data_IF_678291747241
#
_entry.id   IF_678291747241
#
_cell.length_a   1.000
_cell.length_b   1.000
_cell.length_c   1.000
_cell.angle_alpha   90.00
_cell.angle_beta   90.00
_cell.angle_gamma   90.00
#
_symmetry.space_group_name_H-M   'P 1'
#
loop_
_entity.id
_entity.type
_entity.pdbx_description
1 polymer ?
#
# COMPACT_ATOMS: atom_id res chain seq x y z
N UNK A 1 3.52 -9.61 -18.41
CA UNK A 1 2.85 -10.41 -17.71
C UNK A 1 1.13 -9.86 -17.80
N UNK A 2 0.36 -10.28 -19.25
CA UNK A 2 -1.01 -9.90 -18.93
C UNK A 2 -1.74 -10.92 -19.44
N UNK A 3 -2.46 -11.84 -19.09
CA UNK A 3 -3.23 -12.91 -19.33
C UNK A 3 -4.38 -12.03 -20.11
N UNK A 4 -5.02 -11.11 -20.65
CA UNK A 4 -6.00 -10.65 -21.13
C UNK A 4 -7.63 -10.74 -20.50
N UNK A 5 -7.34 -10.32 -19.19
CA UNK A 5 -8.24 -10.83 -18.01
C UNK A 5 -7.94 -9.02 -17.59
N UNK A 6 -9.44 -8.41 -16.96
CA UNK A 6 -8.89 -7.55 -16.47
C UNK A 6 -7.83 -7.40 -14.95
N UNK A 7 -6.98 -6.42 -15.33
CA UNK A 7 -5.65 -6.60 -14.29
C UNK A 7 -6.59 -6.26 -12.84
N UNK A 8 -7.32 -5.39 -12.92
CA UNK A 8 -8.09 -5.61 -11.36
C UNK A 8 -8.42 -6.54 -10.96
N UNK A 9 -8.98 -7.53 -11.57
CA UNK A 9 -9.65 -9.04 -11.35
C UNK A 9 -8.12 -9.88 -10.70
N UNK A 10 -7.25 -10.20 -11.76
CA UNK A 10 -5.57 -10.92 -11.20
C UNK A 10 -5.13 -9.97 -10.05
N UNK A 11 -5.52 -9.00 -9.48
CA UNK A 11 -5.41 -8.58 -8.17
C UNK A 11 -6.14 -9.14 -7.33
N UNK A 12 -7.49 -8.78 -7.03
CA UNK A 12 -8.42 -10.50 -6.67
C UNK A 12 -7.89 -11.50 -6.22
N UNK A 13 -7.84 -12.33 -7.65
CA UNK A 13 -7.22 -13.67 -7.45
C UNK A 13 -6.10 -14.14 -6.83
N UNK A 14 -5.03 -12.94 -6.92
CA UNK A 14 -3.63 -13.23 -6.02
C UNK A 14 -3.90 -13.30 -4.87
N UNK A 15 -4.50 -12.32 -4.37
CA UNK A 15 -5.49 -11.47 -2.64
C UNK A 15 -5.80 -13.22 -2.36
N UNK A 16 -6.70 -13.72 -3.26
CA UNK A 16 -7.63 -15.07 -3.09
C UNK A 16 -6.29 -15.99 -2.40
N UNK A 17 -5.37 -16.12 -3.53
CA UNK A 17 -4.51 -17.34 -3.73
C UNK A 17 -3.64 -16.69 -2.29
N UNK A 18 -2.98 -15.81 -2.23
CA UNK A 18 -2.42 -15.41 -1.01
C UNK A 18 -3.18 -16.19 0.42
N UNK A 19 -4.05 -15.88 0.23
CA UNK A 19 -5.09 -16.09 1.71
C UNK A 19 -5.01 -17.21 1.88
N UNK A 20 -5.54 -18.39 0.61
CA UNK A 20 -5.04 -19.77 0.93
C UNK A 20 -3.87 -20.31 1.26
N UNK A 21 -3.16 -19.57 0.51
CA UNK A 21 -1.56 -19.81 1.00
C UNK A 21 -1.06 -19.91 2.34
N UNK A 22 -1.40 -18.61 2.47
CA UNK A 22 -1.39 -18.36 4.08
C UNK A 22 -1.91 -19.22 5.06
N UNK A 23 -3.05 -19.35 4.80
CA UNK A 23 -4.22 -20.21 5.73
C UNK A 23 -3.43 -21.65 5.70
N UNK A 24 -2.61 -22.05 5.07
CA UNK A 24 -1.82 -23.44 4.42
C UNK A 24 -1.32 -23.69 4.99
N UNK A 25 -0.06 -22.30 5.48
CA UNK A 25 1.24 -21.87 5.90
C UNK A 25 1.68 -22.48 7.49
N UNK A 26 2.36 -23.78 7.03
CA UNK A 26 2.56 -24.61 8.36
C UNK A 26 4.37 -25.03 8.72
N UNK A 27 4.33 -25.78 9.53
CA UNK A 27 6.23 -26.07 9.94
C UNK A 27 6.06 -26.89 8.92
N UNK A 28 5.93 -27.22 7.95
CA UNK A 28 5.93 -28.26 7.30
C UNK A 28 6.48 -27.74 5.76
N UNK A 29 6.67 -26.38 5.52
CA UNK A 29 7.42 -25.49 4.90
C UNK A 29 8.73 -25.36 4.70
N UNK A 30 9.43 -25.79 5.76
CA UNK A 30 10.45 -26.11 6.03
C UNK A 30 10.91 -27.72 6.04
N UNK A 31 12.27 -28.02 5.98
CA UNK A 31 13.46 -29.07 6.14
C UNK A 31 13.10 -29.74 7.38
N UNK A 32 13.09 -30.60 7.59
CA UNK A 32 13.46 -31.64 9.06
C UNK A 32 15.02 -31.12 9.39
N UNK A 33 15.10 -30.98 10.53
CA UNK A 33 16.21 -30.31 11.39
C UNK A 33 16.52 -28.36 10.55
N UNK A 34 16.02 -28.04 9.90
CA UNK A 34 16.17 -26.92 9.70
C UNK A 34 15.41 -25.96 11.39
N UNK A 35 15.59 -24.69 11.48
CA UNK A 35 15.34 -24.05 12.63
C UNK A 35 14.09 -23.28 12.22
N UNK A 36 13.00 -23.15 13.16
CA UNK A 36 11.90 -22.24 13.09
C UNK A 36 12.04 -20.95 12.94
N UNK A 37 12.80 -20.38 12.73
CA UNK A 37 13.43 -18.78 12.76
C UNK A 37 13.20 -18.94 11.09
N UNK A 38 13.93 -19.38 10.11
CA UNK A 38 13.60 -19.48 8.39
C UNK A 38 12.44 -19.56 8.30
N UNK A 39 11.27 -20.22 8.77
CA UNK A 39 10.13 -20.04 8.59
C UNK A 39 9.28 -18.15 8.33
N UNK A 40 9.87 -17.36 9.00
CA UNK A 40 9.94 -15.94 8.15
C UNK A 40 10.43 -15.76 7.06
N UNK A 41 11.75 -16.21 6.81
CA UNK A 41 12.10 -15.71 5.32
C UNK A 41 11.47 -16.34 3.91
N UNK A 42 10.67 -17.76 4.15
CA UNK A 42 9.55 -18.43 3.49
C UNK A 42 8.61 -17.99 3.39
N UNK A 43 8.14 -17.35 4.64
CA UNK A 43 6.69 -16.36 5.00
C UNK A 43 6.09 -14.87 3.97
N UNK A 44 7.69 -14.75 3.65
CA UNK A 44 7.83 -13.00 3.23
C UNK A 44 7.27 -12.94 1.72
N UNK A 45 8.03 -14.15 0.69
CA UNK A 45 7.16 -14.00 -0.41
C UNK A 45 6.11 -14.15 -0.43
N UNK A 46 5.55 -15.04 0.09
CA UNK A 46 4.01 -15.27 0.22
C UNK A 46 3.25 -14.76 0.64
N UNK A 47 3.49 -13.82 1.52
CA UNK A 47 3.00 -12.44 2.24
C UNK A 47 3.01 -10.95 1.08
N UNK A 48 3.97 -11.18 0.54
CA UNK A 48 3.82 -10.20 -0.95
C UNK A 48 3.69 -10.60 -1.93
N UNK A 49 3.21 -11.75 -1.56
CA UNK A 49 2.51 -12.26 -3.60
C UNK A 49 2.02 -11.46 -4.43
N UNK A 50 1.38 -10.04 -3.98
CA UNK A 50 0.57 -9.46 -4.45
C UNK A 50 1.18 -8.17 -4.91
N UNK A 51 2.35 -8.02 -4.85
CA UNK A 51 3.00 -6.71 -5.02
C UNK A 51 3.43 -6.31 -6.35
N UNK A 52 3.50 -6.75 -6.97
CA UNK A 52 3.74 -6.53 -8.46
C UNK A 52 2.08 -6.70 -9.21
N UNK A 53 1.46 -7.04 -8.88
CA UNK A 53 -0.01 -6.91 -9.47
C UNK A 53 -0.44 -5.32 -8.93
N UNK A 54 0.02 -5.08 -7.77
CA UNK A 54 -0.72 -3.74 -7.01
C UNK A 54 -0.18 -2.95 -7.33
N UNK A 55 1.11 -3.14 -7.85
CA UNK A 55 1.79 -2.04 -8.92
C UNK A 55 1.34 -1.56 -9.90
N UNK A 56 1.04 -2.98 -11.11
CA UNK A 56 -0.10 -3.22 -12.29
C UNK A 56 -1.21 -2.66 -12.00
N UNK A 57 -1.97 -2.66 -11.18
CA UNK A 57 -2.90 -2.31 -11.16
C UNK A 57 -3.83 -0.20 -10.69
N UNK A 58 -2.31 -0.18 -9.75
CA UNK A 58 -1.88 0.80 -9.39
C UNK A 58 -1.48 1.86 -10.46
N UNK A 59 -1.36 1.63 -11.86
CA UNK A 59 -0.99 2.41 -12.74
C UNK A 59 -1.78 2.49 -13.36
N UNK A 60 -2.95 1.92 -13.40
CA UNK A 60 -4.23 2.05 -14.71
C UNK A 60 -5.12 3.35 -14.03
N UNK A 61 -4.86 3.71 -12.84
CA UNK A 61 -5.59 5.05 -11.92
C UNK A 61 -4.57 6.13 -12.64
N UNK A 62 -5.29 6.98 -13.32
CA UNK A 62 -4.55 7.81 -13.69
C UNK A 62 -3.70 7.69 -14.52
N UNK A 63 -4.12 6.47 -15.47
CA UNK A 63 -2.93 5.50 -16.19
C UNK A 63 -3.16 6.39 -17.98
N UNK A 64 -2.27 6.12 -19.00
CA UNK A 64 -2.78 6.54 -20.00
C UNK A 64 -2.14 5.42 -21.32
N UNK A 65 -3.31 5.03 -22.08
CA UNK A 65 -2.97 3.94 -23.15
C UNK A 65 -2.61 4.61 -24.09
N UNK A 66 -0.96 4.15 -24.58
CA UNK A 66 -0.07 4.96 -25.80
C UNK A 66 0.49 4.00 -26.27
N UNK A 67 0.67 4.22 -27.87
CA UNK A 67 1.48 3.27 -28.37
C UNK A 67 2.62 4.16 -28.93
N UNK A 68 3.49 3.44 -29.51
CA UNK A 68 4.90 4.36 -29.95
C UNK A 68 4.40 4.27 -31.88
N UNK A 69 3.26 5.01 -32.24
CA UNK A 69 2.49 5.29 -33.21
C UNK A 69 3.80 6.44 -34.36
N UNK A 70 3.72 5.45 -35.83
CA UNK A 70 4.40 6.37 -36.74
C UNK A 70 2.96 7.10 -37.40
N UNK A 71 3.47 8.25 -37.77
CA UNK A 71 2.33 9.55 -38.51
C UNK A 71 2.38 8.65 -39.77
N UNK A 72 1.08 8.91 -39.53
CA UNK A 72 0.30 7.58 -41.30
C UNK A 72 0.36 6.12 -41.19
N UNK A 73 0.41 5.48 -39.54
CA UNK A 73 0.33 4.18 -39.37
C UNK A 73 -0.97 3.83 -38.84
N UNK A 74 -1.80 4.78 -38.68
CA UNK A 74 -3.29 4.89 -38.63
C UNK A 74 -3.99 4.29 -36.90
N UNK A 75 -2.59 4.59 -35.93
CA UNK A 75 -2.82 3.28 -34.57
C UNK A 75 -3.42 5.06 -33.74
N UNK A 76 -3.89 5.26 -32.72
CA UNK A 76 -4.03 5.52 -31.80
C UNK A 76 -2.83 6.34 -31.29
N UNK A 77 -2.86 7.14 -30.94
CA UNK A 77 -1.34 7.63 -30.32
C UNK A 77 -1.41 7.73 -28.93
N UNK A 78 -2.54 8.39 -28.07
CA UNK A 78 -2.53 7.79 -26.89
C UNK A 78 -4.46 8.56 -26.77
N UNK A 79 -4.25 7.35 -25.37
CA UNK A 79 -5.72 7.56 -24.78
C UNK A 79 -5.47 7.63 -23.41
N UNK A 80 -6.36 8.26 -22.42
CA UNK A 80 -6.76 7.75 -21.26
C UNK A 80 -7.34 6.77 -20.52
N UNK A 81 -6.51 5.85 -19.96
CA UNK A 81 -7.76 4.88 -19.35
C UNK A 81 -9.19 5.14 -19.14
N UNK A 82 -9.96 4.46 -19.38
CA UNK A 82 -11.67 4.43 -19.50
C UNK A 82 -11.66 4.41 -18.04
N UNK A 83 -12.78 5.15 -17.39
CA UNK A 83 -12.92 5.70 -15.96
C UNK A 83 -13.62 4.66 -15.63
N UNK A 84 -14.19 3.72 -15.92
CA UNK A 84 -14.70 2.61 -15.35
C UNK A 84 -13.79 1.45 -14.93
N UNK A 85 -12.65 1.73 -15.77
CA UNK A 85 -11.13 0.42 -15.40
C UNK A 85 -10.54 1.52 -14.40
N UNK A 86 -10.34 2.55 -14.41
CA UNK A 86 -9.78 3.24 -13.22
C UNK A 86 -10.47 3.23 -11.93
N UNK A 87 -11.92 3.46 -12.38
CA UNK A 87 -12.92 2.81 -10.63
C UNK A 87 -12.61 1.57 -10.22
N UNK A 88 -12.60 0.46 -11.22
CA UNK A 88 -12.43 -0.82 -10.93
C UNK A 88 -10.89 -1.43 -10.18
N UNK A 89 -9.90 -0.29 -11.14
CA UNK A 89 -8.79 -0.90 -10.57
C UNK A 89 -8.12 0.17 -8.71
N UNK A 90 -8.83 0.75 -8.56
CA UNK A 90 -8.89 2.08 -7.51
C UNK A 90 -10.12 0.84 -6.51
N UNK A 91 -10.47 0.37 -6.90
CA UNK A 91 -11.74 -0.79 -5.83
C UNK A 91 -11.05 -1.90 -5.46
N UNK A 92 -10.02 -2.53 -6.63
CA UNK A 92 -9.17 -3.51 -6.37
C UNK A 92 -8.20 -3.56 -5.37
N UNK A 93 -7.04 -1.68 -5.75
CA UNK A 93 -6.13 -1.75 -5.01
C UNK A 93 -6.13 -1.31 -3.45
N UNK A 94 -7.80 -0.96 -3.33
CA UNK A 94 -7.92 -0.32 -1.91
C UNK A 94 -7.74 -1.75 -0.99
N UNK A 95 -8.56 -2.76 -1.42
CA UNK A 95 -8.27 -4.20 -0.44
C UNK A 95 -6.99 -4.42 -0.06
N UNK A 96 -5.88 -3.88 -0.87
CA UNK A 96 -4.69 -4.12 0.38
C UNK A 96 -4.15 -3.45 0.89
N UNK A 97 -5.37 -2.09 1.84
CA UNK A 97 -5.55 -1.54 2.43
C UNK A 97 -6.41 -1.80 3.20
N UNK A 98 -7.14 -3.03 3.02
CA UNK A 98 -7.53 -3.61 3.97
C UNK A 98 -7.21 -4.43 5.56
N UNK A 99 -7.37 -3.98 6.59
CA UNK A 99 -6.32 -4.72 7.64
C UNK A 99 -6.87 -6.66 8.17
N UNK A 100 -8.50 -6.65 7.42
CA UNK A 100 -9.07 -8.11 7.24
C UNK A 100 -8.18 -9.06 6.17
N UNK A 101 -7.26 -7.61 5.26
CA UNK A 101 -7.28 -8.72 4.07
C UNK A 101 -5.08 -9.44 3.97
N UNK A 102 -4.41 -7.67 4.42
CA UNK A 102 -3.18 -7.75 4.68
C UNK A 102 -2.78 -8.33 6.10
N UNK A 103 -3.71 -8.59 6.82
CA UNK A 103 -2.89 -8.39 8.00
C UNK A 103 -2.67 -10.38 8.95
N UNK A 104 -1.17 -10.22 9.14
CA UNK A 104 -1.04 -12.06 9.46
C UNK A 104 -1.84 -12.51 10.26
N UNK A 105 -2.48 -13.60 9.68
CA UNK A 105 -3.77 -14.20 10.48
C UNK A 105 -3.16 -14.52 12.16
N UNK A 106 -3.60 -14.85 13.20
CA UNK A 106 -2.97 -14.40 14.55
C UNK A 106 -2.20 -15.96 14.79
N UNK A 107 -3.31 -16.73 13.96
CA UNK A 107 -3.10 -17.97 14.58
C UNK A 107 -1.42 -18.65 14.00
N UNK A 108 -1.08 -17.65 12.87
CA UNK A 108 0.50 -18.35 12.11
C UNK A 108 1.35 -17.46 13.17
N UNK A 109 1.00 -16.17 14.06
CA UNK A 109 1.91 -15.30 14.54
C UNK A 109 3.40 -16.49 15.36
N UNK A 110 2.61 -18.01 15.78
CA UNK A 110 3.16 -18.36 16.53
C UNK A 110 4.45 -19.46 16.26
N UNK A 111 4.21 -19.75 14.29
CA UNK A 111 5.21 -19.88 13.79
C UNK A 111 6.62 -19.47 13.58
N UNK A 112 6.85 -18.02 14.18
CA UNK A 112 7.41 -16.98 13.82
C UNK A 112 8.37 -16.68 14.97
N UNK A 113 9.42 -17.57 15.92
CA UNK A 113 10.21 -17.50 16.98
C UNK A 113 10.91 -16.31 16.37
N UNK A 114 11.35 -15.55 17.13
CA UNK A 114 12.85 -15.12 17.25
C UNK A 114 13.84 -15.54 16.53
N UNK A 115 15.26 -14.98 16.11
CA UNK A 115 16.14 -15.65 15.17
C UNK A 115 16.92 -16.31 15.76
N UNK A 116 17.29 -17.67 15.51
CA UNK A 116 18.01 -18.56 16.51
C UNK A 116 19.51 -18.07 15.96
N UNK A 117 20.84 -18.27 16.73
CA UNK A 117 22.19 -18.39 16.58
C UNK A 117 22.39 -18.93 15.29
N UNK A 118 23.55 -18.04 14.56
CA UNK A 118 24.09 -18.50 13.09
C UNK A 118 22.94 -18.19 12.00
N UNK A 119 21.51 -17.84 12.03
CA UNK A 119 20.63 -17.27 11.19
C UNK A 119 19.93 -16.07 11.50
N UNK A 120 20.69 -14.67 11.03
CA UNK A 120 20.35 -13.28 11.70
C UNK A 120 19.06 -12.81 10.45
N UNK A 121 18.67 -12.24 10.47
CA UNK A 121 17.75 -11.43 9.60
C UNK A 121 18.64 -10.69 8.11
N UNK A 122 18.30 -11.45 7.31
CA UNK A 122 18.50 -11.18 5.69
C UNK A 122 17.77 -10.10 5.15
N UNK A 123 18.25 -9.43 3.79
CA UNK A 123 17.54 -8.80 2.93
C UNK A 123 16.21 -9.23 2.44
N UNK A 124 15.89 -10.63 2.79
CA UNK A 124 14.43 -11.41 2.74
C UNK A 124 14.08 -11.58 3.86
N UNK A 125 13.93 -10.81 5.36
CA UNK A 125 13.40 -10.84 6.48
C UNK A 125 12.27 -9.47 6.26
N UNK A 126 11.37 -9.36 7.20
CA UNK A 126 10.42 -8.55 7.27
C UNK A 126 11.12 -7.43 8.45
N UNK A 127 12.11 -6.19 7.93
CA UNK A 127 12.12 -5.32 9.18
C UNK A 127 11.39 -4.90 10.10
N UNK A 128 11.67 -4.93 11.23
CA UNK A 128 10.70 -4.70 12.41
C UNK A 128 11.01 -3.63 13.24
N UNK A 129 9.96 -3.28 14.02
CA UNK A 129 10.31 -2.31 15.34
C UNK A 129 9.90 -3.13 16.81
N UNK A 130 9.81 -3.81 16.56
CA UNK A 130 9.92 -5.06 18.45
C UNK A 130 11.13 -5.52 18.71
N UNK A 131 12.63 -5.29 17.96
CA UNK A 131 13.97 -5.55 18.19
C UNK A 131 13.65 -7.19 17.81
N UNK A 132 13.81 -8.04 18.65
CA UNK A 132 14.34 -9.43 18.15
C UNK A 132 13.22 -10.33 17.91
N UNK A 133 11.85 -9.71 18.21
CA UNK A 133 10.40 -10.60 18.20
C UNK A 133 9.93 -10.50 16.54
N UNK A 134 9.51 -11.43 16.32
CA UNK A 134 8.68 -11.01 15.09
C UNK A 134 8.01 -10.10 15.21
N UNK A 135 7.85 -9.21 13.95
CA UNK A 135 7.07 -8.10 14.13
C UNK A 135 5.84 -8.36 12.80
N UNK A 136 4.60 -8.42 13.20
CA UNK A 136 3.44 -8.22 12.37
C UNK A 136 3.27 -7.28 12.00
N UNK A 137 3.40 -6.06 12.78
CA UNK A 137 2.49 -5.05 12.43
C UNK A 137 3.55 -3.91 11.55
N UNK A 138 4.65 -4.53 11.53
CA UNK A 138 5.75 -3.56 10.31
C UNK A 138 5.65 -4.49 8.64
N UNK A 139 5.00 -6.16 8.83
CA UNK A 139 4.37 -6.32 7.57
C UNK A 139 3.37 -5.86 6.93
N UNK A 140 2.26 -5.36 7.81
CA UNK A 140 1.58 -4.19 7.36
C UNK A 140 1.80 -3.38 7.13
N UNK A 141 2.39 -2.13 7.57
CA UNK A 141 2.99 -1.03 7.22
C UNK A 141 3.72 -1.15 6.27
N UNK A 142 4.81 -2.01 5.58
CA UNK A 142 5.14 -1.78 4.53
C UNK A 142 4.82 -2.72 3.60
N UNK A 143 3.64 -3.16 3.56
CA UNK A 143 2.47 -3.64 2.31
C UNK A 143 1.59 -2.62 2.08
N UNK A 144 0.96 -1.89 3.19
CA UNK A 144 0.55 -0.66 3.18
C UNK A 144 1.25 0.68 2.50
N UNK A 145 2.24 0.56 2.56
CA UNK A 145 3.06 1.93 1.88
C UNK A 145 3.73 1.57 0.31
N UNK A 146 3.90 0.24 0.19
CA UNK A 146 3.96 -0.07 -1.35
C UNK A 146 2.99 0.28 -2.33
N UNK A 147 1.80 -0.06 -1.70
CA UNK A 147 0.17 0.23 -2.30
C UNK A 147 0.18 1.46 -2.35
N UNK A 148 0.49 2.55 -1.45
CA UNK A 148 0.47 3.99 -1.35
C UNK A 148 1.34 5.06 -2.04
N UNK A 149 2.60 4.08 -2.03
CA UNK A 149 3.68 4.80 -3.08
C UNK A 149 3.37 5.10 -4.49
N UNK A 150 2.54 3.96 -5.11
CA UNK A 150 2.15 4.05 -6.46
C UNK A 150 0.93 4.40 -6.54
N UNK A 151 -0.13 4.80 -5.22
CA UNK A 151 -1.30 5.01 -5.82
C UNK A 151 -1.28 6.69 -5.61
N UNK A 152 -0.47 7.29 -4.56
CA UNK A 152 -0.16 8.22 -4.81
C UNK A 152 0.97 9.52 -5.21
N UNK A 153 1.26 8.83 -6.17
CA UNK A 153 2.96 9.20 -6.75
C UNK A 153 2.59 10.35 -7.20
N UNK A 154 3.10 11.03 -7.01
CA UNK A 154 3.41 12.88 -7.21
C UNK A 154 2.60 13.18 -8.74
N UNK A 155 3.33 12.37 -9.42
CA UNK A 155 3.30 12.69 -11.27
C UNK A 155 1.72 12.40 -11.77
N UNK A 156 1.55 11.24 -11.07
CA UNK A 156 0.11 10.76 -11.05
C UNK A 156 -1.15 11.70 -10.82
N UNK A 157 -0.91 12.28 -9.31
CA UNK A 157 -1.53 13.47 -9.03
C UNK A 157 -2.02 14.53 -9.68
N UNK A 158 -0.57 15.11 -10.61
CA UNK A 158 -0.97 16.07 -11.36
C UNK A 158 -1.43 15.89 -12.57
N UNK A 159 -1.05 14.37 -13.03
CA UNK A 159 -1.77 14.18 -14.72
C UNK A 159 -3.30 13.53 -13.95
N UNK A 160 -3.50 13.46 -12.63
CA UNK A 160 -4.86 13.58 -12.56
C UNK A 160 -6.05 14.80 -12.57
N UNK A 161 -5.17 15.85 -12.26
CA UNK A 161 -5.75 16.87 -12.14
C UNK A 161 -6.04 17.14 -14.01
N UNK A 162 -5.23 17.26 -15.11
CA UNK A 162 -4.76 17.33 -16.07
C UNK A 162 -6.20 16.57 -16.39
N UNK A 163 -6.21 15.13 -16.70
CA UNK A 163 -6.93 14.61 -17.27
C UNK A 163 -8.71 15.13 -16.85
N UNK A 164 -8.59 15.24 -15.55
CA UNK A 164 -10.35 15.41 -14.88
C UNK A 164 -10.11 16.98 -15.77
N UNK A 165 -9.52 17.60 -15.98
CA UNK A 165 -9.85 19.12 -16.35
C UNK A 165 -9.94 19.05 -17.81
N UNK A 166 -9.35 18.08 -18.76
CA UNK A 166 -10.24 17.88 -19.89
C UNK A 166 -11.17 17.18 -20.19
N UNK A 167 -11.49 15.87 -19.54
CA UNK A 167 -12.95 15.59 -19.19
C UNK A 167 -13.25 15.87 -17.70
N UNK A 168 -14.94 16.22 -17.50
CA UNK A 168 -14.92 16.46 -16.06
C UNK A 168 -15.42 15.27 -15.86
N UNK A 169 -16.17 14.38 -16.66
CA UNK A 169 -16.82 12.75 -16.18
C UNK A 169 -15.40 11.95 -15.69
N UNK A 170 -14.06 11.74 -15.78
CA UNK A 170 -13.19 11.08 -15.67
C UNK A 170 -12.98 10.99 -14.27
N UNK A 171 -12.02 9.97 -13.76
CA UNK A 171 -11.74 10.08 -12.30
C UNK A 171 -10.63 11.23 -11.93
N UNK A 172 -11.06 12.28 -10.94
CA UNK A 172 -10.09 13.45 -10.46
C UNK A 172 -9.35 12.41 -8.92
N UNK A 173 -8.13 13.26 -8.72
CA UNK A 173 -7.48 13.62 -7.43
C UNK A 173 -8.61 13.49 -6.56
N UNK A 174 -9.48 13.90 -6.38
CA UNK A 174 -10.56 14.21 -5.10
C UNK A 174 -11.01 13.51 -5.02
N UNK A 175 -11.89 12.28 -5.91
CA UNK A 175 -12.24 11.37 -5.91
C UNK A 175 -11.56 9.84 -5.24
N UNK A 176 -10.04 9.92 -5.31
CA UNK A 176 -9.45 8.91 -5.04
C UNK A 176 -8.99 8.97 -3.61
N UNK A 177 -8.54 10.16 -3.43
CA UNK A 177 -8.51 10.70 -1.99
C UNK A 177 -9.88 10.79 -0.87
N UNK A 178 -10.98 10.41 -1.63
CA UNK A 178 -12.35 10.21 -0.40
C UNK A 178 -12.04 9.11 -0.30
N UNK A 179 -11.89 8.11 -1.88
CA UNK A 179 -12.64 6.56 -1.50
C UNK A 179 -11.71 5.99 -0.67
N UNK A 180 -9.89 6.47 -0.73
CA UNK A 180 -8.79 6.16 -0.20
C UNK A 180 -8.97 6.47 1.57
N UNK A 181 -9.70 7.53 1.60
CA UNK A 181 -9.98 8.36 3.29
C UNK A 181 -11.19 7.20 3.85
N UNK A 182 -12.00 7.42 3.37
CA UNK A 182 -13.41 5.96 3.54
C UNK A 182 -13.37 4.88 3.79
N UNK A 183 -12.09 4.43 3.22
CA UNK A 183 -11.98 2.57 2.67
C UNK A 183 -11.19 2.55 4.03
N UNK A 184 -9.51 3.57 4.63
CA UNK A 184 -9.15 3.56 5.19
C UNK A 184 -9.05 3.75 6.90
N UNK A 185 -8.96 5.34 7.15
CA UNK A 185 -9.01 6.06 8.78
C UNK A 185 -10.45 5.79 8.75
N UNK A 186 -11.98 5.97 7.95
CA UNK A 186 -12.82 5.72 8.33
C UNK A 186 -13.29 4.74 8.84
N UNK A 187 -12.40 3.49 8.38
CA UNK A 187 -13.04 2.22 8.69
C UNK A 187 -12.89 1.98 9.71
N UNK A 188 -13.68 1.14 10.28
CA UNK A 188 -13.90 0.16 12.06
C UNK A 188 -13.16 -1.16 12.03
N UNK A 189 -12.25 -1.79 12.92
CA UNK A 189 -12.53 -3.03 13.16
C UNK A 189 -12.68 -3.09 14.48
N UNK A 190 -13.83 -4.58 14.69
CA UNK A 190 -13.61 -4.95 16.07
C UNK A 190 -13.03 -5.75 16.74
N UNK A 191 -12.16 -6.46 15.78
CA UNK A 191 -11.07 -7.41 16.37
C UNK A 191 -9.43 -6.56 16.70
N UNK A 192 -9.08 -6.40 17.93
CA UNK A 192 -8.27 -5.62 18.56
C UNK A 192 -7.01 -5.38 17.52
N UNK A 193 -6.78 -6.77 17.33
CA UNK A 193 -5.31 -7.04 16.55
C UNK A 193 -5.70 -6.13 14.97
N UNK A 194 -7.00 -6.38 14.56
CA UNK A 194 -7.29 -6.18 12.97
C UNK A 194 -7.04 -4.50 13.39
N UNK A 195 -7.75 -4.10 14.17
CA UNK A 195 -8.03 -2.65 14.67
C UNK A 195 -6.32 -1.55 14.81
N UNK A 196 -5.30 -2.61 15.17
CA UNK A 196 -3.73 -2.53 15.05
C UNK A 196 -3.12 -2.29 13.84
N UNK A 197 -3.28 -3.08 13.25
CA UNK A 197 -2.95 -3.49 11.89
C UNK A 197 -3.85 -1.80 11.15
N UNK A 198 -5.47 -1.87 11.29
CA UNK A 198 -5.91 -0.53 10.72
C UNK A 198 -5.27 0.38 10.83
N UNK A 199 -4.71 0.95 12.13
CA UNK A 199 -4.25 1.84 12.82
C UNK A 199 -2.60 2.57 11.72
N UNK A 200 -2.05 0.97 11.49
CA UNK A 200 -0.63 1.41 10.66
C UNK A 200 -0.97 1.74 9.42
N UNK A 201 -1.49 1.34 9.12
CA UNK A 201 -2.77 1.45 7.46
C UNK A 201 -3.07 3.25 7.67
N UNK A 202 -3.95 3.61 8.61
CA UNK A 202 -3.95 4.62 8.80
C UNK A 202 -2.84 6.14 8.85
N UNK A 203 -2.15 5.13 9.68
CA UNK A 203 -0.95 6.44 9.48
C UNK A 203 -0.16 6.96 8.82
N UNK A 204 0.07 5.17 7.75
CA UNK A 204 0.46 5.60 6.46
C UNK A 204 -0.23 6.30 5.45
N UNK A 205 -1.41 6.55 5.12
CA UNK A 205 -2.45 7.15 4.40
C UNK A 205 -1.89 8.55 4.81
N UNK A 206 -2.34 8.83 5.88
CA UNK A 206 -1.83 10.55 6.20
C UNK A 206 -0.69 10.64 6.06
N UNK A 207 0.34 10.26 6.08
CA UNK A 207 1.56 10.70 5.59
C UNK A 207 1.59 10.75 4.10
N UNK A 208 1.19 9.77 3.30
CA UNK A 208 1.03 9.74 1.97
C UNK A 208 0.17 11.07 1.56
N UNK A 209 -0.90 11.79 1.87
CA UNK A 209 -1.96 12.89 1.78
C UNK A 209 -0.88 13.80 2.40
N UNK A 210 -0.16 14.08 3.45
CA UNK A 210 0.71 15.20 3.74
C UNK A 210 1.90 15.29 2.65
N UNK A 211 2.25 13.89 2.45
CA UNK A 211 3.64 14.61 1.41
C UNK A 211 2.98 14.97 -0.05
N UNK A 212 1.62 14.67 -0.62
CA UNK A 212 1.09 15.42 -1.78
C UNK A 212 0.94 16.34 -1.48
N UNK A 213 0.30 16.62 -0.08
CA UNK A 213 0.27 18.49 -0.23
C UNK A 213 0.96 19.19 0.37
N UNK A 214 2.40 19.03 0.69
CA UNK A 214 3.68 19.69 0.78
C UNK A 214 4.80 19.23 -0.31
N UNK A 215 4.76 18.46 -1.51
CA UNK A 215 5.24 17.97 -2.79
C UNK A 215 5.74 19.03 -3.40
N UNK A 216 7.08 19.11 -3.91
CA UNK A 216 7.07 20.67 -4.78
C UNK A 216 7.06 20.64 -6.23
N UNK A 217 7.44 19.17 -6.74
CA UNK A 217 7.48 18.85 -8.26
C UNK A 217 5.92 18.56 -8.50
N UNK A 218 5.27 19.35 -8.43
CA UNK A 218 3.27 18.90 -8.44
C UNK A 218 2.93 20.23 -9.17
N UNK A 219 1.92 19.96 -9.55
CA UNK A 219 0.45 20.98 -10.07
C UNK A 219 0.18 21.82 -8.48
N UNK A 220 -0.15 22.59 -8.35
CA UNK A 220 -0.48 23.46 -7.03
C UNK A 220 -1.87 22.89 -6.89
N UNK A 221 -3.09 22.48 -7.55
CA UNK A 221 -4.26 21.94 -7.45
C UNK A 221 -3.98 20.85 -6.55
N UNK A 222 -2.82 19.78 -6.52
CA UNK A 222 -2.77 18.95 -6.00
C UNK A 222 -2.13 19.03 -4.43
N UNK A 223 -1.50 20.14 -4.43
CA UNK A 223 -1.58 20.35 -2.95
C UNK A 223 -2.76 21.20 -2.19
N UNK A 224 -3.28 21.88 -3.25
CA UNK A 224 -4.77 22.56 -2.86
C UNK A 224 -5.80 21.20 -2.02
N UNK A 225 -6.07 20.68 -3.27
CA UNK A 225 -6.59 19.04 -2.50
C UNK A 225 -6.27 18.13 -1.50
N UNK A 226 -4.68 17.67 -1.32
CA UNK A 226 -4.63 17.48 -0.55
C UNK A 226 -4.51 18.14 0.78
N UNK A 227 -4.23 19.13 0.87
CA UNK A 227 -4.05 20.26 2.34
C UNK A 227 -5.74 20.52 2.23
N UNK A 228 -6.98 20.32 1.41
CA UNK A 228 -8.19 19.98 1.75
C UNK A 228 -8.53 19.14 2.60
N UNK A 229 -8.07 18.08 2.18
CA UNK A 229 -8.38 16.46 2.92
C UNK A 229 -7.63 16.54 4.05
N UNK A 230 -6.50 16.37 4.36
CA UNK A 230 -5.95 16.86 5.82
C UNK A 230 -6.84 18.05 6.66
N UNK A 231 -7.34 18.84 6.18
CA UNK A 231 -8.19 19.88 6.45
C UNK A 231 -9.58 18.73 7.54
N UNK A 232 -10.27 18.67 6.82
CA UNK A 232 -11.29 17.57 6.98
C UNK A 232 -11.30 16.37 7.74
N UNK A 233 -9.56 16.14 7.52
CA UNK A 233 -9.62 14.98 8.67
C UNK A 233 -9.12 14.88 10.21
N UNK A 234 -8.70 16.74 10.19
CA UNK A 234 -8.61 17.07 10.91
C UNK A 234 -9.70 17.83 11.77
N UNK A 235 -10.66 18.44 11.23
CA UNK A 235 -11.70 18.27 11.82
C UNK A 235 -12.56 17.20 12.22
N UNK A 236 -12.48 15.85 11.62
CA UNK A 236 -12.97 14.67 11.98
C UNK A 236 -12.45 14.09 13.32
N UNK A 237 -10.98 14.18 13.13
CA UNK A 237 -10.41 13.16 14.42
C UNK A 237 -10.32 14.37 15.68
N UNK A 238 -10.66 15.68 15.93
CA UNK A 238 -10.42 16.93 16.55
C UNK A 238 -12.00 16.34 17.44
N UNK A 239 -12.95 15.13 16.88
CA UNK A 239 -14.09 14.89 17.79
C UNK A 239 -14.06 14.13 18.53
N UNK A 240 -13.17 13.35 18.13
CA UNK A 240 -12.68 11.96 19.26
C UNK A 240 -11.65 12.12 19.85
N UNK A 241 -10.34 12.92 19.61
CA UNK A 241 -9.06 13.20 19.67
C UNK A 241 -9.19 12.92 22.07
N UNK A 242 -10.00 13.88 22.41
CA UNK A 242 -10.23 13.76 24.13
C UNK A 242 -10.23 12.46 24.50
N UNK A 243 -10.56 11.26 23.89
CA UNK A 243 -11.13 10.00 24.47
C UNK A 243 -10.09 9.05 23.23
N UNK A 244 -9.54 9.46 22.71
CA UNK A 244 -8.84 8.56 21.76
C UNK A 244 -7.49 8.85 21.51
N UNK A 245 -6.57 7.88 21.76
CA UNK A 245 -4.96 8.26 21.69
C UNK A 245 -4.32 8.50 20.39
N UNK A 246 -4.97 7.59 19.23
CA UNK A 246 -4.55 7.60 18.02
C UNK A 246 -5.04 9.33 17.33
N UNK A 247 -6.21 9.16 17.47
CA UNK A 247 -7.12 10.48 17.45
C UNK A 247 -5.75 11.37 17.57
N UNK A 248 -6.19 11.46 18.65
CA UNK A 248 -4.66 12.66 19.51
C UNK A 248 -3.43 12.67 18.64
N UNK A 249 -3.15 11.64 18.70
CA UNK A 249 -1.71 11.65 17.88
C UNK A 249 -1.39 12.16 16.29
N UNK A 250 -2.52 11.76 16.07
CA UNK A 250 -2.84 12.33 14.31
C UNK A 250 -3.03 13.41 14.13
N UNK A 251 -3.76 13.89 14.91
CA UNK A 251 -3.80 15.62 15.27
C UNK A 251 -3.05 16.00 15.02
N UNK A 252 -2.20 15.76 16.70
CA UNK A 252 -0.79 16.40 16.69
C UNK A 252 -0.05 16.58 15.28
N UNK A 253 0.19 15.27 15.04
CA UNK A 253 0.93 15.07 13.36
C UNK A 253 0.62 16.07 12.24
N UNK A 254 -0.91 16.20 12.03
CA UNK A 254 -0.86 17.26 11.00
C UNK A 254 -1.28 18.24 11.85
N UNK A 255 -1.19 19.17 12.55
CA UNK A 255 -1.07 20.37 13.27
C UNK A 255 1.13 20.78 13.01
N UNK A 256 1.72 19.83 13.52
CA UNK A 256 2.97 20.14 13.48
C UNK A 256 3.44 20.02 11.73
N UNK A 257 2.96 19.60 11.12
CA UNK A 257 3.11 19.64 9.97
C UNK A 257 2.34 21.00 9.43
N UNK A 258 1.51 21.44 9.68
CA UNK A 258 1.10 22.94 9.30
C UNK A 258 1.87 23.96 9.71
N UNK A 259 2.48 24.08 11.03
CA UNK A 259 3.26 24.76 11.63
C UNK A 259 4.84 24.50 10.79
N UNK A 260 4.85 23.42 10.36
CA UNK A 260 6.26 23.79 10.02
C UNK A 260 6.74 22.36 8.59
N UNK A 261 5.49 22.62 7.38
CA UNK A 261 5.75 22.16 6.72
C UNK A 261 6.93 21.48 5.88
N UNK A 262 8.20 22.81 5.86
CA UNK A 262 9.37 22.10 5.50
C UNK A 262 10.46 21.01 6.50
N UNK A 263 9.53 20.75 7.57
CA UNK A 263 10.30 20.06 8.35
C UNK A 263 9.56 18.22 8.11
N UNK A 264 8.83 18.50 7.27
CA UNK A 264 8.12 16.99 7.20
C UNK A 264 8.69 16.34 6.14
N UNK A 265 9.13 15.29 6.87
CA UNK A 265 9.68 14.37 5.53
C UNK A 265 9.27 13.21 5.54
N UNK A 266 8.94 12.01 4.76
CA UNK A 266 8.43 10.97 4.46
C UNK A 266 8.68 10.04 5.26
N UNK A 267 7.94 9.40 6.40
CA UNK A 267 8.69 8.60 7.13
C UNK A 267 9.26 7.04 6.39
N UNK A 268 10.23 6.95 6.06
CA UNK A 268 10.31 5.64 5.63
C UNK A 268 9.87 4.45 6.03
N UNK A 269 9.12 3.65 5.65
CA UNK A 269 8.30 2.33 5.74
C UNK A 269 9.93 1.35 5.60
N UNK A 270 9.43 -0.25 6.32
CA UNK A 270 10.77 -1.09 6.46
C UNK A 270 10.79 -1.06 4.62
N UNK A 271 11.74 -1.53 4.20
CA UNK A 271 12.04 -2.08 2.51
C UNK A 271 11.41 -3.36 2.29
N UNK A 272 10.74 -3.39 1.36
CA UNK A 272 10.40 -4.37 0.88
C UNK A 272 11.32 -5.70 0.83
N UNK A 273 10.96 -6.71 1.29
CA UNK A 273 11.86 -7.27 0.91
C UNK A 273 12.72 -7.79 -0.39
N UNK A 274 13.39 -7.98 -1.08
CA UNK A 274 13.71 -8.01 -2.47
C UNK A 274 13.20 -9.71 -3.43
N UNK A 275 13.10 -10.61 -2.48
CA UNK A 275 12.33 -11.95 -3.06
C UNK A 275 13.92 -12.58 -3.42
N UNK A 276 13.90 -14.09 -3.26
CA UNK A 276 14.27 -14.58 -4.30
C UNK A 276 14.34 -14.08 -5.72
N UNK A 277 15.67 -14.37 -6.47
CA UNK A 277 15.44 -14.18 -7.91
C UNK A 277 14.67 -15.35 -8.33
N UNK A 278 13.93 -14.88 -9.58
CA UNK A 278 12.85 -16.20 -10.25
C UNK A 278 14.12 -16.13 -11.46
N UNK A 279 14.41 -17.47 -11.00
CA UNK A 279 14.98 -18.26 -12.08
C UNK A 279 16.69 -18.62 -11.71
N UNK A 280 17.07 -17.85 -10.33
CA UNK A 280 18.45 -18.73 -9.63
C UNK A 280 18.46 -19.58 -8.71
N UNK A 281 17.98 -21.13 -9.35
CA UNK A 281 18.68 -22.03 -8.92
C UNK A 281 18.95 -22.41 -10.40
N UNK A 282 20.17 -22.09 -10.17
CA UNK A 282 21.62 -22.72 -10.34
C UNK A 282 22.24 -23.43 -9.74
N UNK A 283 21.83 -25.10 -10.05
CA UNK A 283 22.53 -26.52 -9.08
C UNK A 283 23.56 -25.93 -7.59
N UNK A 284 23.71 -26.63 -6.74
CA UNK A 284 24.77 -27.44 -6.50
C UNK A 284 23.92 -28.55 -5.31
#
# INVERSE_FOLDING_TARGET
WDNGTSISKELEEMMSIRKVAINNFSVDNIQEGTPYSVLEDVFVPLYFFHRYQTEGVAKVIGGLEYNYAVKGDGQEVVAVADKSMQQEALKSVLRTLDAAEIAIPKEKLSLFPPRSFGTPRTRESIKGKTGVSFDALSAVETASDLTLKFSLHPEKASRLIQQKAIDTDNVGLADILDELIASTINKKQKDAYLNEAQTIINFRVLYHIMNLAGHTNVHPQVNAIASQKINELNMQLMKDSGANAISAEMVKRIKSYREHPEQFKMIPSPKIPDGSPIGMSCFH
#
